data_IF_897495386387
#
_entry.id   IF_897495386387
#
_cell.length_a   1.000
_cell.length_b   1.000
_cell.length_c   1.000
_cell.angle_alpha   90.00
_cell.angle_beta   90.00
_cell.angle_gamma   90.00
#
_symmetry.space_group_name_H-M   'P 1'
#
loop_
_entity.id
_entity.type
_entity.pdbx_description
1 polymer ?
#
# COMPACT_ATOMS: atom_id res chain seq x y z
N UNK A 1 -2.57 -36.09 -34.27
CA UNK A 1 -2.84 -36.63 -32.81
C UNK A 1 -2.05 -36.58 -31.87
N UNK A 2 -1.88 -34.97 -31.29
CA UNK A 2 -0.98 -34.54 -29.97
C UNK A 2 -1.08 -35.39 -29.04
N UNK A 3 -0.56 -35.73 -28.08
CA UNK A 3 -0.60 -36.52 -26.98
C UNK A 3 -0.39 -35.67 -25.83
N UNK A 4 -1.59 -35.26 -25.32
CA UNK A 4 -1.80 -34.64 -24.01
C UNK A 4 -2.10 -35.09 -22.63
N UNK A 5 -0.40 -35.93 -22.46
CA UNK A 5 -0.29 -36.75 -21.45
C UNK A 5 0.41 -35.52 -20.07
N UNK A 6 0.02 -35.19 -19.31
CA UNK A 6 0.56 -34.88 -18.04
C UNK A 6 1.46 -33.97 -17.70
N UNK A 7 0.81 -32.70 -17.81
CA UNK A 7 1.54 -31.45 -17.20
C UNK A 7 0.94 -31.48 -15.97
N UNK A 8 2.00 -32.05 -14.93
CA UNK A 8 1.57 -32.04 -13.62
C UNK A 8 1.86 -30.77 -13.35
N UNK A 9 0.47 -30.18 -13.05
CA UNK A 9 0.06 -28.98 -11.93
C UNK A 9 0.41 -29.36 -11.01
N UNK A 10 1.53 -29.38 -10.42
CA UNK A 10 1.32 -29.50 -8.88
C UNK A 10 0.27 -28.74 -8.11
N UNK A 11 -0.76 -29.03 -8.40
CA UNK A 11 -1.25 -28.54 -7.21
C UNK A 11 -0.79 -28.24 -5.25
N UNK A 12 -0.60 -27.05 -5.81
CA UNK A 12 -0.19 -26.20 -4.31
C UNK A 12 -1.61 -26.11 -3.55
N UNK A 13 -1.79 -27.29 -2.89
CA UNK A 13 -3.00 -26.96 -2.22
C UNK A 13 -2.73 -26.29 -1.01
N UNK A 14 -2.99 -25.20 -0.89
CA UNK A 14 -3.36 -24.16 0.36
C UNK A 14 -4.66 -25.16 1.05
N UNK A 15 -3.59 -25.66 2.19
CA UNK A 15 -4.61 -25.86 2.88
C UNK A 15 -5.34 -25.17 4.25
N UNK A 16 -4.92 -24.01 3.63
CA UNK A 16 -5.82 -22.68 4.71
C UNK A 16 -7.14 -23.22 4.31
N UNK A 17 -7.98 -23.34 5.25
CA UNK A 17 -9.25 -23.53 5.44
C UNK A 17 -10.22 -22.22 5.69
N UNK A 18 -10.55 -22.08 4.23
CA UNK A 18 -11.62 -20.75 3.12
C UNK A 18 -13.12 -21.47 4.14
N UNK A 19 -13.83 -20.27 3.99
CA UNK A 19 -13.69 -18.91 4.12
C UNK A 19 -12.83 -18.90 5.43
N UNK A 20 -12.12 -17.95 5.51
CA UNK A 20 -11.42 -17.27 6.55
C UNK A 20 -12.70 -16.04 7.73
N UNK A 21 -12.75 -16.40 8.65
CA UNK A 21 -14.40 -15.67 9.48
C UNK A 21 -13.87 -14.60 10.23
N UNK A 22 -12.32 -14.42 10.23
CA UNK A 22 -11.96 -13.20 11.12
C UNK A 22 -10.43 -12.92 10.22
N UNK A 23 -10.01 -11.70 10.34
CA UNK A 23 -8.99 -11.14 9.57
C UNK A 23 -8.71 -10.06 10.52
N UNK A 24 -7.79 -9.20 10.18
CA UNK A 24 -7.03 -8.08 10.59
C UNK A 24 -6.95 -6.92 9.60
N UNK A 25 -7.21 -5.40 9.63
CA UNK A 25 -7.73 -5.02 8.33
C UNK A 25 -5.87 -4.40 8.12
N UNK A 26 -5.10 -4.79 8.81
CA UNK A 26 -3.44 -4.90 8.46
C UNK A 26 -2.37 -3.75 9.04
N UNK A 27 -3.03 -3.01 9.80
CA UNK A 27 -2.17 -1.83 10.31
C UNK A 27 -2.68 -1.81 12.01
N UNK A 28 -1.17 -2.02 12.45
CA UNK A 28 -1.12 -1.96 13.96
C UNK A 28 -0.51 -0.63 14.58
N UNK A 29 -1.00 -0.87 16.01
CA UNK A 29 0.00 0.35 16.62
C UNK A 29 1.43 -0.15 17.28
N UNK A 30 2.16 1.08 16.37
CA UNK A 30 3.28 0.65 15.89
C UNK A 30 4.65 0.47 17.38
N UNK A 31 5.35 -0.27 17.74
CA UNK A 31 6.15 -0.04 19.26
C UNK A 31 6.57 0.78 19.31
N UNK A 32 6.75 1.49 20.83
CA UNK A 32 7.72 2.31 20.78
C UNK A 32 9.23 2.54 20.47
N UNK A 33 9.90 0.86 20.32
CA UNK A 33 10.49 0.96 19.94
C UNK A 33 10.98 1.49 18.42
N UNK A 34 9.58 1.18 17.52
CA UNK A 34 9.80 1.59 16.02
C UNK A 34 9.93 3.07 15.79
N UNK A 35 8.84 3.32 16.68
CA UNK A 35 9.17 5.43 16.83
C UNK A 35 9.51 5.93 16.90
N UNK A 36 10.90 5.19 18.08
CA UNK A 36 12.00 5.80 18.19
C UNK A 36 13.38 5.82 17.24
N UNK A 37 13.37 4.26 16.56
CA UNK A 37 14.49 4.24 15.56
C UNK A 37 13.78 5.19 14.01
N UNK A 38 12.72 5.62 13.66
CA UNK A 38 12.15 6.25 12.83
C UNK A 38 12.82 7.79 12.84
N UNK A 39 12.73 7.93 14.22
CA UNK A 39 12.87 9.48 14.63
C UNK A 39 14.57 9.58 14.25
N UNK A 40 15.12 8.69 14.67
CA UNK A 40 16.54 8.19 14.93
C UNK A 40 17.23 8.53 13.54
N UNK A 41 16.67 7.58 12.42
CA UNK A 41 16.90 7.61 11.12
C UNK A 41 16.63 9.01 10.54
N UNK A 42 15.30 9.41 10.90
CA UNK A 42 15.33 11.05 10.18
C UNK A 42 15.74 11.41 10.81
N UNK A 43 16.84 11.83 11.72
CA UNK A 43 17.85 12.54 12.54
C UNK A 43 19.16 12.31 12.13
N UNK A 44 19.55 11.22 11.59
CA UNK A 44 20.69 10.89 10.77
C UNK A 44 21.25 9.92 11.85
N UNK A 45 20.47 9.34 13.10
CA UNK A 45 21.62 9.12 13.83
C UNK A 45 21.77 7.21 13.99
N UNK A 46 21.28 6.89 13.25
CA UNK A 46 21.14 5.47 12.48
C UNK A 46 21.52 5.47 10.86
N UNK A 47 21.79 4.32 10.36
CA UNK A 47 21.52 4.03 8.91
C UNK A 47 19.96 3.15 8.47
N UNK A 48 19.88 3.32 6.97
CA UNK A 48 18.54 2.36 6.85
C UNK A 48 18.58 0.92 6.78
N UNK A 49 20.10 0.41 7.10
CA UNK A 49 20.05 -0.90 7.24
C UNK A 49 19.65 -1.17 9.09
N UNK A 50 20.40 -0.04 9.75
CA UNK A 50 19.97 0.03 11.39
C UNK A 50 18.34 -0.11 11.44
N UNK A 51 17.66 1.03 10.75
CA UNK A 51 16.18 1.10 10.90
C UNK A 51 15.48 -0.37 10.15
N UNK A 52 16.09 -0.98 9.24
CA UNK A 52 15.22 -2.19 8.61
C UNK A 52 15.17 -3.14 9.51
N UNK A 53 16.58 -3.29 10.20
CA UNK A 53 16.52 -4.38 11.33
C UNK A 53 15.73 -4.24 12.49
N UNK A 54 15.27 -3.09 12.56
CA UNK A 54 14.60 -2.89 14.23
C UNK A 54 13.08 -3.14 13.33
N UNK A 55 12.71 -2.51 12.11
CA UNK A 55 11.49 -2.76 11.43
C UNK A 55 11.36 -4.20 11.52
N UNK A 56 12.21 -5.33 11.02
CA UNK A 56 12.10 -6.51 10.59
C UNK A 56 11.80 -7.53 12.53
N UNK A 57 12.85 -6.82 13.54
CA UNK A 57 12.12 -7.38 14.65
C UNK A 57 10.98 -7.01 14.84
N UNK A 58 10.20 -5.64 15.07
CA UNK A 58 9.07 -5.41 15.40
C UNK A 58 8.03 -5.97 14.49
N UNK A 59 8.30 -6.42 13.28
CA UNK A 59 7.23 -7.77 12.16
C UNK A 59 7.19 -8.74 12.61
N UNK A 60 8.62 -9.28 13.16
CA UNK A 60 9.13 -10.45 13.87
C UNK A 60 7.80 -11.22 15.02
N UNK A 61 8.11 -9.91 15.93
CA UNK A 61 7.21 -9.84 17.48
C UNK A 61 5.77 -9.81 16.68
N UNK A 62 5.53 -9.08 16.14
CA UNK A 62 4.13 -8.84 15.64
C UNK A 62 3.42 -10.16 14.99
N UNK A 63 3.83 -10.69 14.64
CA UNK A 63 3.48 -12.07 13.76
C UNK A 63 3.29 -12.75 14.75
N UNK A 64 4.15 -13.40 15.36
CA UNK A 64 3.90 -14.32 16.51
C UNK A 64 2.82 -14.18 17.34
N UNK A 65 2.43 -12.82 17.65
CA UNK A 65 1.19 -12.52 18.37
C UNK A 65 0.48 -12.66 17.78
N UNK A 66 0.31 -12.30 15.95
CA UNK A 66 -0.72 -12.75 15.50
C UNK A 66 -0.93 -14.34 15.16
N UNK A 67 -0.22 -15.18 15.08
CA UNK A 67 0.06 -16.73 15.02
C UNK A 67 -0.79 -17.69 16.64
N UNK A 68 -0.29 -16.39 17.25
CA UNK A 68 -0.55 -17.09 19.43
C UNK A 68 -1.94 -16.89 19.02
N UNK A 69 -2.48 -15.20 18.64
CA UNK A 69 -4.07 -15.05 18.72
C UNK A 69 -4.77 -16.02 17.71
N UNK A 70 -4.01 -16.87 16.90
CA UNK A 70 -5.20 -18.03 16.44
C UNK A 70 -5.13 -17.17 14.47
N UNK A 71 -5.01 -16.21 14.48
CA UNK A 71 -4.66 -15.88 13.02
C UNK A 71 -4.41 -16.56 11.88
N UNK A 72 -5.06 -16.73 10.76
CA UNK A 72 -4.37 -17.22 9.77
C UNK A 72 -3.84 -17.05 8.68
N UNK A 73 -4.17 -15.67 8.58
CA UNK A 73 -3.59 -14.29 7.99
C UNK A 73 -2.98 -13.42 8.59
N UNK A 74 -2.01 -13.30 8.12
CA UNK A 74 -1.06 -12.46 9.04
C UNK A 74 -0.27 -11.41 7.91
N UNK A 75 0.02 -10.20 8.67
CA UNK A 75 0.47 -8.98 8.00
C UNK A 75 2.20 -8.71 8.81
N UNK A 76 2.75 -7.75 8.09
CA UNK A 76 3.43 -6.82 8.33
C UNK A 76 3.52 -5.51 9.52
N UNK A 77 1.83 -5.39 10.09
CA UNK A 77 1.25 -4.28 10.72
C UNK A 77 1.88 -3.23 9.88
N UNK A 78 2.21 -2.66 8.43
CA UNK A 78 2.60 -1.73 7.98
C UNK A 78 3.40 -1.19 8.98
N UNK A 79 4.43 -1.62 9.30
CA UNK A 79 5.50 -1.19 10.29
C UNK A 79 6.38 -0.38 9.68
N UNK A 80 6.58 -0.67 8.05
CA UNK A 80 7.76 -0.16 7.14
C UNK A 80 7.28 1.58 6.82
N UNK A 81 6.12 1.41 7.21
CA UNK A 81 4.85 2.33 6.08
C UNK A 81 5.18 3.58 7.29
N UNK A 82 5.05 5.01 6.70
CA UNK A 82 4.83 6.35 7.33
C UNK A 82 3.54 6.61 7.42
N UNK A 83 3.19 6.24 5.76
CA UNK A 83 1.16 6.41 5.69
C UNK A 83 0.62 5.01 5.39
N UNK A 84 -0.19 4.48 5.12
CA UNK A 84 -0.46 3.35 5.06
C UNK A 84 -1.16 3.09 3.04
N UNK A 85 -0.87 4.53 2.63
CA UNK A 85 -1.66 4.29 1.64
C UNK A 85 0.40 5.34 0.49
N UNK A 86 0.46 6.29 1.05
CA UNK A 86 1.47 6.80 0.41
C UNK A 86 2.60 6.41 -0.32
N UNK A 87 3.01 5.55 0.54
CA UNK A 87 4.31 4.79 0.46
C UNK A 87 4.46 4.04 -0.57
N UNK A 88 2.93 3.66 -0.94
CA UNK A 88 2.83 2.60 -1.93
C UNK A 88 3.47 3.92 -3.25
N UNK A 89 2.19 4.51 -3.26
CA UNK A 89 2.03 5.58 -4.35
C UNK A 89 3.69 5.78 -4.67
N UNK A 90 4.61 6.07 -3.51
CA UNK A 90 6.27 6.61 -3.89
C UNK A 90 6.74 5.20 -4.49
N UNK A 91 6.56 4.33 -4.33
CA UNK A 91 7.09 2.88 -5.21
C UNK A 91 6.96 3.30 -6.98
N UNK A 92 5.87 4.31 -7.17
CA UNK A 92 6.01 4.53 -8.95
C UNK A 92 6.34 5.70 -9.67
N UNK A 93 7.39 5.41 -10.45
CA UNK A 93 7.52 6.27 -11.47
C UNK A 93 6.92 7.47 -11.42
N UNK A 94 7.50 8.20 -11.78
CA UNK A 94 6.18 9.93 -12.20
C UNK A 94 5.65 10.41 -10.80
N UNK A 95 6.07 9.68 -9.64
CA UNK A 95 5.88 10.48 -8.29
C UNK A 95 6.52 10.63 -7.25
N UNK A 96 6.63 11.73 -6.80
CA UNK A 96 7.35 12.45 -5.87
C UNK A 96 6.13 12.91 -4.68
N UNK A 97 7.45 13.17 -3.19
CA UNK A 97 6.68 13.81 -2.09
C UNK A 97 7.84 15.09 -1.44
N UNK A 98 6.77 16.02 -1.09
CA UNK A 98 7.54 16.54 0.13
C UNK A 98 7.02 16.88 1.47
N UNK A 99 8.10 17.42 2.23
CA UNK A 99 6.69 17.48 3.73
C UNK A 99 6.21 18.80 3.04
N UNK A 100 4.87 18.28 3.86
CA UNK A 100 4.01 19.16 4.00
C UNK A 100 3.93 20.54 4.81
N UNK A 101 3.88 21.43 4.62
CA UNK A 101 3.49 22.66 5.28
C UNK A 101 2.30 23.29 6.19
N UNK A 102 1.40 22.42 5.51
CA UNK A 102 0.01 23.13 5.92
C UNK A 102 -0.78 21.67 6.64
N UNK A 103 -0.23 20.33 6.59
CA UNK A 103 -1.01 19.53 6.72
C UNK A 103 -2.29 18.92 5.69
N UNK A 104 -2.65 17.72 6.09
CA UNK A 104 -4.44 17.54 5.96
C UNK A 104 -5.35 17.91 6.91
N UNK A 105 -6.43 18.44 6.38
CA UNK A 105 -7.35 18.64 7.63
C UNK A 105 -7.83 17.02 8.18
N UNK A 106 -7.89 17.08 9.39
CA UNK A 106 -8.45 15.10 9.69
C UNK A 106 -9.13 15.70 11.19
N UNK A 107 -10.54 15.53 11.38
CA UNK A 107 -11.27 15.51 12.82
C UNK A 107 -10.92 17.15 13.38
N UNK A 108 -10.33 17.76 13.18
CA UNK A 108 -10.35 19.69 13.36
C UNK A 108 -8.80 19.40 13.69
N UNK A 109 -7.71 18.90 13.51
CA UNK A 109 -6.43 18.38 13.50
C UNK A 109 -5.60 18.72 12.33
N UNK A 110 -4.64 18.97 12.15
CA UNK A 110 -4.22 18.81 10.86
C UNK A 110 -2.93 17.49 10.85
N UNK A 111 -3.42 16.53 10.07
CA UNK A 111 -2.81 15.62 9.89
C UNK A 111 -1.08 15.90 8.98
N UNK A 112 0.14 15.51 10.01
CA UNK A 112 1.16 16.15 8.93
C UNK A 112 1.71 14.36 8.30
N UNK A 113 1.43 14.52 6.85
CA UNK A 113 1.67 13.98 6.08
C UNK A 113 2.54 14.51 4.40
N UNK A 114 3.34 13.63 4.11
CA UNK A 114 3.69 14.47 3.23
C UNK A 114 2.96 14.79 1.95
N UNK A 115 2.93 15.73 1.21
CA UNK A 115 2.47 16.33 0.17
C UNK A 115 3.18 15.74 -1.31
N UNK A 116 2.16 14.20 -1.94
CA UNK A 116 2.12 13.48 -3.07
C UNK A 116 1.72 14.46 -3.96
N UNK A 117 2.48 14.07 -5.05
CA UNK A 117 2.33 14.80 -6.02
C UNK A 117 2.93 14.09 -7.61
N UNK A 118 2.60 14.26 -8.88
CA UNK A 118 2.88 13.42 -10.25
C UNK A 118 4.08 14.59 -10.45
N UNK A 119 5.22 13.98 -10.70
CA UNK A 119 6.58 14.53 -11.47
C UNK A 119 7.16 14.10 -12.91
N UNK A 120 5.92 13.09 -13.50
CA UNK A 120 6.17 12.49 -14.73
C UNK A 120 4.96 11.58 -14.91
N UNK A 121 5.18 10.73 -16.61
CA UNK A 121 4.09 9.71 -16.33
C UNK A 121 4.31 8.80 -15.53
N UNK A 122 3.00 8.33 -14.99
CA UNK A 122 3.13 7.37 -13.54
C UNK A 122 3.00 5.85 -14.12
N UNK A 123 3.89 5.15 -13.24
CA UNK A 123 4.22 3.71 -13.74
C UNK A 123 5.51 2.98 -13.50
N UNK A 124 5.53 1.49 -13.52
CA UNK A 124 6.55 0.66 -12.73
C UNK A 124 7.03 0.15 -13.36
N UNK A 125 8.96 0.85 -13.36
CA UNK A 125 9.71 0.42 -14.62
C UNK A 125 10.90 -0.92 -13.59
N UNK A 126 10.91 -0.71 -12.12
CA UNK A 126 11.32 -1.58 -11.36
C UNK A 126 10.64 -2.67 -10.25
N UNK A 127 11.82 -3.31 -9.59
CA UNK A 127 10.70 -3.79 -8.57
C UNK A 127 10.60 -2.64 -7.12
N UNK A 128 8.97 -2.35 -7.22
CA UNK A 128 8.35 -2.10 -6.10
C UNK A 128 8.94 -2.60 -4.99
N UNK A 129 8.79 -1.45 -3.75
CA UNK A 129 9.01 -1.62 -2.60
C UNK A 129 8.84 -2.62 -1.60
N UNK A 130 7.40 -2.36 -2.21
CA UNK A 130 6.51 -3.62 -1.08
C UNK A 130 6.79 -5.06 -1.29
N UNK A 131 7.15 -5.24 -2.91
CA UNK A 131 7.79 -6.80 -3.17
C UNK A 131 8.71 -7.43 -2.24
N UNK A 132 9.65 -6.62 -2.04
CA UNK A 132 10.50 -6.81 -1.02
C UNK A 132 10.08 -6.78 0.33
N UNK A 133 8.99 -6.22 0.77
CA UNK A 133 8.38 -6.13 2.23
C UNK A 133 7.62 -7.25 2.46
N UNK A 134 7.00 -8.00 1.49
CA UNK A 134 6.04 -9.11 1.59
C UNK A 134 7.51 -10.22 0.97
N UNK A 135 8.45 -10.26 0.22
CA UNK A 135 9.10 -11.22 0.76
C UNK A 135 9.80 -11.81 2.32
N UNK A 136 9.85 -10.29 3.17
CA UNK A 136 10.18 -10.99 3.91
C UNK A 136 9.31 -11.33 4.95
N UNK A 137 7.97 -10.94 4.53
CA UNK A 137 6.55 -11.97 5.33
C UNK A 137 6.76 -13.33 5.20
N UNK A 138 6.82 -13.68 4.33
CA UNK A 138 7.00 -14.71 3.79
C UNK A 138 7.21 -16.06 4.61
N UNK A 139 8.76 -15.84 5.08
CA UNK A 139 9.09 -16.52 5.98
C UNK A 139 8.62 -17.08 6.91
N UNK A 140 7.49 -16.87 7.34
CA UNK A 140 6.79 -16.64 8.68
C UNK A 140 5.03 -17.61 8.21
N UNK A 141 4.83 -17.62 6.62
CA UNK A 141 3.97 -18.88 6.46
C UNK A 141 4.09 -20.53 6.73
N UNK A 142 3.34 -20.93 7.29
CA UNK A 142 3.13 -22.13 7.21
C UNK A 142 1.92 -23.14 7.01
N UNK A 143 1.82 -24.54 7.31
CA UNK A 143 0.45 -24.91 6.47
C UNK A 143 -0.94 -24.23 7.00
N UNK A 144 -0.72 -23.51 8.03
CA UNK A 144 -2.05 -23.04 9.00
C UNK A 144 -1.97 -21.69 8.28
N UNK A 145 -1.10 -20.79 8.35
CA UNK A 145 -1.18 -19.55 8.24
C UNK A 145 -0.69 -19.06 6.97
N UNK A 146 -1.21 -17.92 6.25
CA UNK A 146 -0.81 -17.18 4.82
C UNK A 146 -0.50 -15.52 5.01
N UNK A 147 0.85 -15.23 4.25
CA UNK A 147 0.90 -13.92 4.23
C UNK A 147 -0.10 -12.65 2.90
N UNK A 148 -0.75 -11.71 4.12
CA UNK A 148 -1.37 -10.86 3.20
C UNK A 148 -0.72 -9.54 2.85
N UNK A 149 -0.62 -9.14 1.55
CA UNK A 149 -0.11 -7.86 1.27
C UNK A 149 -1.03 -7.16 1.31
N UNK A 150 -1.32 -5.87 1.98
CA UNK A 150 -1.99 -4.37 1.87
C UNK A 150 -1.41 -4.01 0.99
N UNK A 151 -2.65 -3.08 0.08
CA UNK A 151 -1.77 -1.94 -0.46
C UNK A 151 -3.09 -0.80 -0.66
N UNK A 152 -3.05 0.19 -0.97
CA UNK A 152 -4.35 1.43 -1.58
C UNK A 152 -5.41 0.96 -2.73
N UNK A 153 -6.53 1.06 -2.92
CA UNK A 153 -7.18 0.76 -4.34
C UNK A 153 -6.49 1.83 -5.11
N UNK A 154 -6.23 1.44 -6.37
CA UNK A 154 -6.29 2.44 -7.88
C UNK A 154 -7.24 3.73 -7.72
N UNK A 155 -8.44 3.97 -6.87
CA UNK A 155 -9.38 4.98 -6.52
C UNK A 155 -8.66 5.81 -5.76
N UNK A 156 -7.73 5.40 -4.75
CA UNK A 156 -6.96 6.00 -3.62
C UNK A 156 -5.92 6.61 -4.23
N UNK A 157 -5.61 6.13 -5.19
CA UNK A 157 -3.85 6.41 -5.96
C UNK A 157 -4.42 7.76 -7.08
N UNK A 158 -5.63 7.54 -7.28
CA UNK A 158 -6.45 8.78 -8.73
C UNK A 158 -6.85 10.20 -7.80
N UNK A 159 -7.08 9.53 -6.43
CA UNK A 159 -8.03 10.63 -5.45
C UNK A 159 -6.71 11.52 -5.22
N UNK A 160 -5.55 11.20 -4.76
CA UNK A 160 -4.74 11.44 -4.35
C UNK A 160 -3.67 12.62 -5.15
N UNK A 161 -4.06 12.38 -6.61
CA UNK A 161 -3.66 12.99 -7.98
C UNK A 161 -4.27 14.11 -8.32
N UNK A 162 -5.78 14.02 -7.95
CA UNK A 162 -6.92 15.35 -8.25
C UNK A 162 -6.66 15.88 -7.01
N UNK A 163 -6.25 15.93 -6.23
CA UNK A 163 -6.70 16.10 -4.69
C UNK A 163 -6.65 18.43 -5.21
N UNK A 164 -6.86 19.41 -4.57
CA UNK A 164 -6.52 20.61 -5.05
C UNK A 164 -5.45 21.40 -4.98
N UNK A 165 -4.01 20.57 -4.28
CA UNK A 165 -3.14 20.76 -3.67
C UNK A 165 -1.90 19.66 -4.98
N UNK A 166 -3.01 19.05 -5.68
CA UNK A 166 -1.97 17.75 -6.59
C UNK A 166 -2.42 17.99 -8.31
N UNK A 167 -3.75 18.51 -8.21
CA UNK A 167 -4.10 19.03 -9.21
C UNK A 167 -3.41 19.54 -10.46
N UNK A 168 -2.53 20.66 -10.14
CA UNK A 168 -2.10 21.53 -10.90
C UNK A 168 -0.32 20.64 -11.07
N UNK A 169 0.26 19.99 -10.62
CA UNK A 169 1.10 19.54 -11.38
C UNK A 169 0.54 17.68 -11.92
N UNK A 170 -0.26 17.34 -11.91
CA UNK A 170 -1.07 16.20 -12.63
C UNK A 170 -1.19 16.76 -13.87
N UNK A 171 -2.01 18.13 -14.01
CA UNK A 171 -2.21 18.56 -15.63
C UNK A 171 -1.04 19.20 -16.21
N UNK A 172 0.09 19.14 -15.43
CA UNK A 172 1.53 19.03 -16.55
C UNK A 172 1.76 18.36 -17.29
N UNK A 173 1.61 16.92 -16.69
CA UNK A 173 1.76 15.28 -16.92
C UNK A 173 0.12 14.75 -18.18
N UNK A 174 -0.90 15.61 -17.59
CA UNK A 174 -1.87 14.82 -18.09
C UNK A 174 -3.13 15.80 -18.41
N UNK A 175 -3.05 15.83 -19.48
CA UNK A 175 -4.32 16.46 -20.17
C UNK A 175 -5.50 15.79 -20.39
N UNK A 176 -5.56 14.35 -19.56
CA UNK A 176 -6.86 13.61 -19.73
C UNK A 176 -6.71 12.47 -18.38
N UNK A 177 -7.67 12.87 -17.47
CA UNK A 177 -7.92 11.75 -16.76
C UNK A 177 -8.04 10.95 -17.08
N UNK A 178 -8.41 10.15 -18.32
CA UNK A 178 -8.94 8.69 -18.78
C UNK A 178 -7.12 8.29 -18.83
N UNK A 179 -6.31 8.93 -19.27
CA UNK A 179 -5.02 8.47 -19.30
C UNK A 179 -4.08 8.14 -17.96
N UNK A 180 -4.38 9.38 -17.00
CA UNK A 180 -3.95 8.76 -15.58
C UNK A 180 -4.22 7.71 -15.18
N UNK A 181 -5.70 7.24 -15.23
CA UNK A 181 -6.32 5.98 -14.46
C UNK A 181 -5.55 4.95 -15.23
N UNK A 182 -5.53 4.99 -16.60
CA UNK A 182 -4.84 3.81 -17.63
C UNK A 182 -3.26 4.05 -17.38
N UNK A 183 -2.06 4.60 -16.77
CA UNK A 183 -1.21 4.62 -16.32
C UNK A 183 -1.49 3.91 -14.93
N UNK A 184 -2.41 4.34 -14.21
CA UNK A 184 -2.05 3.89 -12.81
C UNK A 184 -2.44 2.33 -12.62
N UNK A 185 -3.63 1.78 -13.45
CA UNK A 185 -4.08 0.71 -13.72
C UNK A 185 -2.78 -0.12 -14.16
N UNK A 186 -2.12 0.39 -14.96
CA UNK A 186 -0.64 -0.23 -15.91
C UNK A 186 0.18 -0.81 -14.61
N UNK A 187 0.42 0.54 -14.23
CA UNK A 187 1.48 0.02 -12.63
C UNK A 187 0.91 -0.99 -11.80
N UNK A 188 -0.37 -0.90 -11.65
CA UNK A 188 -0.88 -1.76 -10.44
C UNK A 188 -0.93 -3.57 -11.32
N UNK A 189 -1.27 -3.61 -11.98
CA UNK A 189 -0.57 -4.62 -13.26
C UNK A 189 0.42 -5.57 -12.89
N UNK A 190 1.18 -4.28 -13.04
CA UNK A 190 2.85 -4.78 -12.87
C UNK A 190 3.42 -5.36 -11.46
N UNK A 191 2.48 -4.26 -10.42
CA UNK A 191 3.19 -4.41 -9.08
C UNK A 191 2.09 -5.68 -8.20
N UNK A 192 0.97 -6.29 -9.11
CA UNK A 192 0.17 -7.53 -8.58
C UNK A 192 1.15 -8.28 -9.17
N UNK A 193 1.40 -8.71 -10.50
CA UNK A 193 2.29 -9.58 -10.76
C UNK A 193 3.87 -9.69 -10.32
N UNK A 194 4.00 -8.56 -10.00
CA UNK A 194 5.46 -8.74 -8.86
C UNK A 194 5.27 -9.19 -7.56
N UNK A 195 3.91 -9.00 -6.92
CA UNK A 195 3.88 -9.47 -6.15
C UNK A 195 3.44 -11.03 -5.60
N UNK A 196 2.74 -11.19 -7.15
CA UNK A 196 2.23 -12.67 -7.62
C UNK A 196 3.69 -14.00 -7.31
N UNK A 197 3.98 -12.97 -8.60
CA UNK A 197 5.96 -13.76 -9.19
C UNK A 197 6.45 -14.12 -7.59
N UNK A 198 6.56 -12.94 -6.31
CA UNK A 198 7.06 -13.38 -5.08
C UNK A 198 5.63 -14.04 -4.53
N UNK A 199 5.52 -14.88 -4.61
CA UNK A 199 4.38 -15.98 -4.00
C UNK A 199 3.31 -15.34 -3.44
N UNK A 200 2.69 -14.16 -3.38
CA UNK A 200 1.79 -13.73 -2.75
C UNK A 200 0.59 -14.06 -3.50
N UNK A 201 -0.50 -14.47 -2.67
CA UNK A 201 -1.73 -15.14 -2.86
C UNK A 201 -2.70 -14.27 -2.58
N UNK A 202 -3.18 -13.54 -1.32
CA UNK A 202 -3.73 -12.87 -0.60
C UNK A 202 -3.23 -11.28 -0.96
N UNK A 203 -4.03 -10.53 -1.34
CA UNK A 203 -3.94 -9.17 -1.46
C UNK A 203 -5.14 -8.13 -1.31
N UNK A 204 -4.84 -7.59 -0.17
CA UNK A 204 -6.42 -6.42 -0.25
C UNK A 204 -5.95 -5.05 -0.63
N UNK A 205 -7.08 -4.77 -0.75
CA UNK A 205 -6.91 -3.26 -1.54
C UNK A 205 -7.85 -2.21 -0.66
N UNK A 206 -6.95 -1.35 0.19
CA UNK A 206 -8.27 -0.71 0.89
C UNK A 206 -8.20 0.50 0.60
N UNK A 207 -9.48 0.94 0.49
CA UNK A 207 -10.31 1.97 -0.26
C UNK A 207 -10.93 2.97 0.67
N UNK A 208 -10.97 4.06 0.97
CA UNK A 208 -11.73 5.19 1.32
C UNK A 208 -12.21 6.70 1.07
N UNK A 209 -12.44 6.38 -0.41
CA UNK A 209 -12.51 7.25 -1.62
C UNK A 209 -13.96 7.68 -1.35
N UNK A 210 -14.79 5.94 -1.32
CA UNK A 210 -16.13 6.04 -1.20
C UNK A 210 -16.48 7.02 0.15
N UNK A 211 -16.13 7.23 1.29
CA UNK A 211 -15.91 8.20 2.47
C UNK A 211 -16.13 9.47 2.04
N UNK A 212 -15.26 10.20 1.15
CA UNK A 212 -15.15 11.29 0.34
C UNK A 212 -16.44 11.33 -0.43
N UNK A 213 -16.61 10.21 -0.78
CA UNK A 213 -17.94 10.61 -2.48
C UNK A 213 -19.33 10.79 -1.63
N UNK A 214 -19.54 10.29 -0.68
CA UNK A 214 -20.71 10.76 0.43
C UNK A 214 -20.56 11.81 0.94
N UNK A 215 -19.71 12.42 1.46
CA UNK A 215 -19.72 13.70 2.05
C UNK A 215 -20.31 15.17 1.30
N UNK A 216 -21.40 15.50 1.83
CA UNK A 216 -22.00 16.75 1.56
C UNK A 216 -20.79 17.84 1.07
N UNK A 217 -19.88 17.55 1.84
CA UNK A 217 -18.69 19.33 1.47
C UNK A 217 -17.80 18.58 0.65
N UNK A 218 -18.11 17.48 0.33
CA UNK A 218 -16.86 17.23 -0.97
C UNK A 218 -16.93 17.91 -2.66
N UNK A 219 -18.14 18.05 -2.80
CA UNK A 219 -18.18 19.11 -4.14
C UNK A 219 -17.45 20.17 -4.05
N UNK A 220 -17.62 20.97 -2.86
CA UNK A 220 -16.89 22.10 -2.63
C UNK A 220 -15.51 22.07 -2.26
N UNK A 221 -14.93 21.17 -1.89
CA UNK A 221 -13.47 20.75 -1.63
C UNK A 221 -12.54 20.56 -3.04
N UNK A 222 -13.46 20.08 -3.63
CA UNK A 222 -12.88 19.50 -5.06
C UNK A 222 -13.33 20.47 -6.25
N UNK A 223 -13.89 21.57 -5.77
CA UNK A 223 -14.85 22.95 -6.58
C UNK A 223 -15.63 22.39 -7.62
N UNK A 224 -16.24 21.11 -7.62
CA UNK A 224 -16.89 21.21 -8.73
C UNK A 224 -18.26 20.28 -8.09
N UNK A 225 -19.35 20.00 -8.60
CA UNK A 225 -20.67 19.42 -8.07
C UNK A 225 -21.03 18.10 -7.74
N UNK A 226 -22.26 17.59 -7.18
CA UNK A 226 -22.22 16.28 -7.23
C UNK A 226 -22.00 15.19 -8.72
N UNK A 227 -22.50 15.74 -9.86
CA UNK A 227 -22.16 15.17 -11.01
C UNK A 227 -20.78 15.17 -11.19
N UNK A 228 -19.67 15.75 -11.05
CA UNK A 228 -18.77 15.94 -11.80
C UNK A 228 -17.88 15.11 -10.25
N UNK A 229 -18.52 14.62 -9.27
CA UNK A 229 -17.44 13.88 -8.52
C UNK A 229 -17.77 12.10 -8.90
N UNK A 230 -18.78 11.98 -9.42
CA UNK A 230 -18.70 10.42 -9.59
C UNK A 230 -18.40 10.36 -11.23
#
# INVERSE_FOLDING_TARGET
>A
MIDLTHTKVEEFIMTVQTPYRYDVVGSFLRPEKLKQARKDYESKKISREELTQIEDECITDLVQKEKAAGLHVITDGEFRRATWHLDFMWGFDGVSHTPTKTGLPFHGEAAMIDDTYITGKVGVSGTHPFVEHFKFLTQFEDENTIAKQTIPAPAQFLEQMILPFALENTKKYYEDTEELVQDIANGYKVVIQQLYDAGCRCIQFDDCSWGMLVDEKAPLFFQTDQEGLL
#
